data_IF_170955210913
#
_entry.id   IF_170955210913
#
_cell.length_a   1.000
_cell.length_b   1.000
_cell.length_c   1.000
_cell.angle_alpha   90.00
_cell.angle_beta   90.00
_cell.angle_gamma   90.00
#
_symmetry.space_group_name_H-M   'P 1'
#
loop_
_entity.id
_entity.type
_entity.pdbx_description
1 polymer ?
#
# COMPACT_ATOMS: atom_id res chain seq x y z
N UNK A 1 -1.97 1.49 16.04
CA UNK A 1 -1.46 2.70 15.19
C UNK A 1 0.09 3.03 15.48
N UNK A 2 0.80 2.76 16.83
CA UNK A 2 2.10 3.02 17.39
C UNK A 2 2.93 1.99 16.23
N UNK A 3 2.88 1.07 16.03
CA UNK A 3 3.77 -0.18 15.51
C UNK A 3 3.42 -0.11 13.83
N UNK A 4 2.57 0.30 13.19
CA UNK A 4 2.21 0.57 11.93
C UNK A 4 3.32 1.70 11.95
N UNK A 5 3.61 2.88 12.66
CA UNK A 5 3.73 4.31 12.51
C UNK A 5 5.40 3.67 12.85
N UNK A 6 5.62 3.05 13.39
CA UNK A 6 6.90 2.69 13.49
C UNK A 6 7.49 1.69 12.37
N UNK A 7 6.98 0.99 11.93
CA UNK A 7 7.35 0.11 10.98
C UNK A 7 7.55 1.16 9.47
N UNK A 8 6.58 1.85 9.45
CA UNK A 8 6.87 3.18 7.98
C UNK A 8 8.12 3.91 8.37
N UNK A 9 8.30 3.90 9.65
CA UNK A 9 9.45 4.94 9.93
C UNK A 9 10.41 4.39 9.75
N UNK A 10 10.75 3.44 10.26
CA UNK A 10 11.92 1.99 9.92
C UNK A 10 12.01 1.96 8.68
N UNK A 11 11.34 1.39 7.60
CA UNK A 11 11.11 1.35 6.39
C UNK A 11 11.68 2.58 5.30
N UNK A 12 10.91 3.84 5.72
CA UNK A 12 11.38 4.81 4.81
C UNK A 12 12.97 5.39 5.35
N UNK A 13 13.10 5.49 6.70
CA UNK A 13 15.06 5.16 7.13
C UNK A 13 15.82 4.15 7.01
N UNK A 14 15.17 3.17 6.01
CA UNK A 14 16.22 2.09 5.32
C UNK A 14 15.96 2.58 3.70
N UNK A 15 15.56 3.72 3.07
CA UNK A 15 15.36 4.08 1.94
C UNK A 15 14.24 3.14 1.29
N UNK A 16 13.61 2.57 2.25
CA UNK A 16 12.05 1.56 1.28
C UNK A 16 11.16 2.16 0.55
N UNK A 17 10.91 1.35 -0.72
CA UNK A 17 9.69 2.41 -1.41
C UNK A 17 8.53 1.58 -1.03
N UNK A 18 7.42 2.44 -0.56
CA UNK A 18 6.40 1.72 -0.08
C UNK A 18 4.86 1.75 -0.65
N UNK A 19 4.38 1.30 -1.50
CA UNK A 19 2.86 1.64 -2.44
C UNK A 19 1.91 1.54 -1.64
N UNK A 20 1.00 1.69 -2.40
CA UNK A 20 -0.61 0.91 -1.88
C UNK A 20 -1.25 0.05 -2.64
N UNK A 21 -2.34 -0.82 -2.00
CA UNK A 21 -2.91 -1.80 -2.86
C UNK A 21 -4.28 -1.55 -2.51
N UNK A 22 -4.94 -0.76 -3.25
CA UNK A 22 -6.41 -0.96 -2.98
C UNK A 22 -6.79 0.85 -2.79
N UNK A 23 -8.20 1.76 -2.92
CA UNK A 23 -8.41 2.73 -2.52
C UNK A 23 -9.93 2.53 -1.61
N UNK A 24 -9.83 1.65 -0.70
CA UNK A 24 -11.10 1.32 0.21
C UNK A 24 -11.43 2.41 1.13
N UNK A 25 -12.83 2.88 1.22
CA UNK A 25 -13.18 3.81 2.48
C UNK A 25 -12.30 3.48 3.83
N UNK A 26 -12.90 1.48 4.26
CA UNK A 26 -11.73 1.67 5.53
C UNK A 26 -10.55 2.09 5.02
N UNK A 27 -9.80 1.83 4.65
CA UNK A 27 -7.77 2.26 4.21
C UNK A 27 -8.05 3.62 4.13
N UNK A 28 -8.93 4.57 3.55
CA UNK A 28 -8.21 5.99 3.89
C UNK A 28 -9.04 6.61 5.29
N UNK A 29 -9.33 6.16 6.02
CA UNK A 29 -9.86 6.35 7.31
C UNK A 29 -8.45 6.27 7.87
N UNK A 30 -7.88 4.46 7.93
CA UNK A 30 -6.73 4.49 8.82
C UNK A 30 -5.76 5.27 8.41
N UNK A 31 -5.53 5.05 6.70
CA UNK A 31 -4.45 6.65 6.29
C UNK A 31 -4.79 8.09 7.24
N UNK A 32 -5.84 8.34 6.94
CA UNK A 32 -6.49 9.96 7.74
C UNK A 32 -5.59 10.03 9.27
N UNK A 33 -6.75 8.82 10.14
CA UNK A 33 -6.43 9.13 11.72
C UNK A 33 -4.98 8.60 11.82
N UNK A 34 -3.91 7.95 11.13
CA UNK A 34 -2.55 7.63 11.11
C UNK A 34 -1.65 8.62 11.10
N UNK A 35 -2.02 9.46 10.10
CA UNK A 35 -1.51 11.01 9.90
C UNK A 35 -0.32 10.17 8.20
N UNK A 36 -1.10 9.02 7.48
CA UNK A 36 -0.26 8.80 6.55
C UNK A 36 -0.20 9.04 5.37
N UNK A 37 0.28 9.75 4.56
CA UNK A 37 0.44 10.63 2.90
C UNK A 37 1.49 10.31 2.33
N UNK A 38 2.00 10.80 1.24
CA UNK A 38 2.95 10.73 0.50
C UNK A 38 4.63 10.56 0.65
N UNK A 39 4.56 11.22 2.00
CA UNK A 39 5.66 10.78 2.32
C UNK A 39 6.27 9.63 2.92
N UNK A 40 5.33 8.46 3.38
CA UNK A 40 4.90 7.13 3.22
C UNK A 40 4.27 6.42 2.19
N UNK A 41 3.70 6.53 1.66
CA UNK A 41 2.77 5.89 0.79
C UNK A 41 3.14 6.75 -0.75
N UNK A 42 3.50 6.19 -1.50
CA UNK A 42 4.15 7.12 -2.70
C UNK A 42 3.20 7.05 -3.86
N UNK A 43 2.16 6.16 -3.94
CA UNK A 43 0.95 5.94 -4.60
C UNK A 43 0.51 4.89 -4.01
N UNK A 44 -1.19 4.60 -4.95
CA UNK A 44 -1.92 3.15 -4.79
C UNK A 44 -1.93 2.91 -6.14
N UNK A 45 -2.43 1.64 -6.19
CA UNK A 45 -3.23 1.01 -7.52
C UNK A 45 -4.35 0.76 -6.94
N UNK A 46 -5.72 1.08 -7.58
CA UNK A 46 -6.77 0.48 -7.97
C UNK A 46 -7.65 -0.36 -9.00
N UNK A 47 -7.72 -1.37 -8.81
CA UNK A 47 -8.69 -2.22 -9.81
C UNK A 47 -9.79 -1.57 -10.73
N UNK A 48 -10.20 -0.90 -10.25
CA UNK A 48 -11.23 -0.02 -10.60
C UNK A 48 -10.89 1.59 -10.93
N UNK A 49 -11.21 1.20 -12.57
CA UNK A 49 -10.58 2.06 -13.88
C UNK A 49 -11.61 3.62 -13.43
N UNK A 50 -12.38 3.77 -12.62
CA UNK A 50 -13.03 4.79 -12.37
C UNK A 50 -12.62 5.74 -11.22
N UNK A 51 -11.52 5.12 -10.60
CA UNK A 51 -10.76 5.86 -9.40
C UNK A 51 -9.56 5.93 -9.73
N UNK A 52 -8.56 5.49 -11.23
CA UNK A 52 -7.36 5.78 -11.58
C UNK A 52 -7.16 7.31 -11.85
N UNK A 53 -6.19 7.81 -11.79
CA UNK A 53 -5.91 9.42 -12.21
C UNK A 53 -6.39 9.87 -10.92
N UNK A 54 -7.28 9.51 -10.05
CA UNK A 54 -7.49 10.38 -9.01
C UNK A 54 -6.70 10.18 -7.74
N UNK A 55 -7.05 10.74 -7.17
CA UNK A 55 -6.64 11.10 -5.37
C UNK A 55 -7.18 9.97 -4.13
N UNK A 56 -6.60 9.37 -3.23
CA UNK A 56 -6.84 9.09 -2.22
C UNK A 56 -7.66 10.50 -1.58
N UNK A 57 -8.89 10.56 -0.74
CA UNK A 57 -9.45 11.57 -0.21
C UNK A 57 -8.81 12.10 1.25
N UNK A 58 -7.98 13.46 1.80
CA UNK A 58 -7.63 14.04 2.93
C UNK A 58 -6.26 13.60 2.45
N UNK A 59 -5.65 12.60 2.14
CA UNK A 59 -4.31 12.15 1.78
C UNK A 59 -3.52 12.55 0.73
N UNK A 60 -4.43 12.62 -0.22
CA UNK A 60 -4.08 13.32 -1.69
C UNK A 60 -2.61 12.40 -2.36
N UNK A 61 -2.35 10.82 -1.86
CA UNK A 61 -1.87 9.99 -2.69
C UNK A 61 -2.67 9.35 -3.80
N UNK A 62 -1.55 9.47 -4.88
CA UNK A 62 -2.28 9.37 -6.36
C UNK A 62 -2.73 8.01 -6.62
N UNK A 63 -3.79 7.81 -7.52
CA UNK A 63 -4.18 6.32 -7.68
C UNK A 63 -3.81 5.80 -8.68
N UNK A 64 -3.36 4.60 -9.14
CA UNK A 64 -2.72 4.48 -10.83
C UNK A 64 -3.53 3.43 -10.80
N UNK A 65 -3.34 2.34 -12.34
CA UNK A 65 -3.62 1.20 -12.39
C UNK A 65 -2.71 0.02 -11.81
N UNK A 66 -3.16 -0.87 -11.53
CA UNK A 66 -2.18 -2.28 -11.04
C UNK A 66 -0.77 -2.48 -11.55
N UNK A 67 -0.30 -2.28 -13.18
CA UNK A 67 0.57 -2.06 -14.08
C UNK A 67 1.51 -1.57 -13.59
N UNK A 68 1.42 -0.32 -12.82
CA UNK A 68 2.44 0.58 -12.61
C UNK A 68 3.26 -0.13 -11.12
N UNK A 69 2.78 -1.36 -10.73
CA UNK A 69 3.67 -2.12 -9.42
C UNK A 69 5.13 -3.21 -10.25
N UNK A 70 4.78 -3.35 -11.15
CA UNK A 70 5.20 -3.79 -12.45
C UNK A 70 6.76 -2.93 -13.00
N UNK A 71 6.01 -1.37 -13.50
CA UNK A 71 7.12 -0.83 -13.44
C UNK A 71 8.21 0.07 -12.47
N UNK A 72 7.61 0.37 -11.17
CA UNK A 72 8.28 0.78 -10.38
C UNK A 72 9.07 0.00 -9.30
N UNK A 73 7.93 -1.40 -8.99
CA UNK A 73 8.89 -2.46 -8.37
C UNK A 73 9.67 -2.32 -7.21
N UNK A 74 8.21 -1.52 -6.28
CA UNK A 74 8.47 -1.69 -4.80
C UNK A 74 8.82 -2.46 -3.89
N UNK A 75 9.13 -2.10 -2.75
CA UNK A 75 10.35 -3.00 -1.67
C UNK A 75 8.59 -3.75 -0.88
N UNK A 76 7.84 -2.73 -0.54
CA UNK A 76 6.47 -2.97 0.31
C UNK A 76 5.66 -2.56 -0.33
N UNK A 77 4.56 -3.51 -0.78
CA UNK A 77 2.99 -3.16 -1.47
C UNK A 77 2.01 -3.54 -0.15
N UNK A 78 1.57 -2.22 0.35
CA UNK A 78 0.76 -2.15 1.55
C UNK A 78 -1.13 -2.39 0.91
N UNK A 79 -1.41 -3.43 2.12
CA UNK A 79 -2.90 -4.09 1.09
C UNK A 79 -4.07 -3.12 2.03
N UNK A 80 -4.55 -2.11 1.83
CA UNK A 80 -5.54 -1.40 2.22
C UNK A 80 -6.96 -1.95 2.36
N UNK A 81 -7.09 -2.90 1.30
CA UNK A 81 -8.28 -3.77 1.69
C UNK A 81 -7.92 -5.05 2.02
N UNK A 82 -7.43 -4.80 3.36
CA UNK A 82 -7.00 -5.96 4.04
C UNK A 82 -8.03 -7.63 4.06
N UNK A 83 -9.07 -7.28 4.22
CA UNK A 83 -9.92 -8.43 4.26
C UNK A 83 -9.50 -9.31 2.77
N UNK A 84 -9.28 -8.99 2.06
CA UNK A 84 -8.82 -9.52 0.66
C UNK A 84 -7.27 -9.46 0.38
N UNK A 85 -6.61 -9.66 1.53
CA UNK A 85 -4.95 -9.98 1.39
C UNK A 85 -4.66 -11.39 0.82
N UNK A 86 -5.81 -12.30 0.97
CA UNK A 86 -5.09 -13.62 0.48
C UNK A 86 -5.45 -13.68 -1.12
N UNK A 87 -6.12 -13.02 -1.41
CA UNK A 87 -6.86 -12.86 -3.06
C UNK A 87 -5.92 -12.15 -3.44
N UNK A 88 -5.13 -11.05 -2.94
CA UNK A 88 -4.65 -9.97 -3.65
C UNK A 88 -2.80 -10.46 -3.60
N UNK A 89 -2.91 -11.03 -2.52
CA UNK A 89 -1.14 -11.38 -2.89
C UNK A 89 -0.88 -12.63 -3.98
N UNK A 90 -2.30 -13.23 -3.80
CA UNK A 90 -2.09 -14.58 -5.22
C UNK A 90 -2.33 -13.97 -6.28
N UNK A 91 -3.18 -12.70 -6.54
CA UNK A 91 -3.24 -11.91 -8.11
C UNK A 91 -1.96 -11.25 -8.41
N UNK A 92 -1.46 -11.06 -7.08
CA UNK A 92 0.03 -9.94 -7.38
C UNK A 92 1.06 -10.89 -6.95
N UNK A 93 0.90 -12.35 -6.69
CA UNK A 93 2.42 -12.62 -6.90
C UNK A 93 3.68 -13.01 -7.12
N UNK A 94 3.74 -12.00 -8.91
CA UNK A 94 5.03 -11.64 -9.41
C UNK A 94 5.92 -10.36 -8.38
N UNK A 95 5.24 -9.75 -7.44
CA UNK A 95 5.48 -9.07 -6.45
C UNK A 95 6.77 -9.73 -5.79
N UNK A 96 7.03 -10.79 -6.07
CA UNK A 96 8.20 -11.75 -5.47
C UNK A 96 9.29 -11.90 -6.33
N UNK A 97 9.01 -12.06 -7.42
CA UNK A 97 10.50 -12.03 -9.03
C UNK A 97 11.01 -10.65 -8.27
N UNK A 98 11.35 -10.17 -7.57
CA UNK A 98 12.24 -8.71 -7.48
C UNK A 98 12.06 -8.67 -5.94
N UNK A 99 11.56 -9.69 -5.19
CA UNK A 99 11.99 -9.37 -3.46
C UNK A 99 11.39 -8.33 -3.04
N UNK A 100 9.91 -7.98 -3.54
CA UNK A 100 9.12 -7.29 -2.82
C UNK A 100 8.33 -7.82 -1.95
N UNK A 101 7.75 -7.43 -0.83
CA UNK A 101 6.88 -8.00 -0.04
C UNK A 101 5.47 -7.23 0.29
N UNK A 102 4.40 -7.85 1.14
CA UNK A 102 3.13 -7.31 1.09
C UNK A 102 3.05 -7.24 2.39
N UNK A 103 2.43 -5.68 2.68
CA UNK A 103 2.35 -5.41 4.03
C UNK A 103 0.75 -5.23 4.52
N UNK A 104 0.42 -6.28 5.40
CA UNK A 104 -0.91 -6.23 6.02
C UNK A 104 -1.02 -5.17 7.31
N UNK A 105 -1.89 -3.87 7.44
CA UNK A 105 -1.66 -3.05 8.52
C UNK A 105 -2.58 -3.55 9.66
N UNK A 106 -3.33 -4.30 9.60
CA UNK A 106 -4.36 -4.94 10.80
C UNK A 106 -4.84 -6.28 10.51
N UNK A 107 -4.86 -6.90 12.11
CA UNK A 107 -5.04 -6.13 13.39
C UNK A 107 -3.41 -5.56 14.07
N UNK A 108 -2.34 -6.48 13.83
CA UNK A 108 -0.77 -5.74 13.57
C UNK A 108 -0.59 -5.77 12.25
N UNK A 109 0.83 -4.74 12.25
CA UNK A 109 1.32 -4.78 10.93
C UNK A 109 2.01 -6.46 11.13
N UNK A 110 2.06 -7.07 9.95
CA UNK A 110 2.70 -7.65 9.07
C UNK A 110 3.29 -7.86 8.10
N UNK A 111 4.75 -7.90 7.85
CA UNK A 111 5.09 -8.04 6.59
C UNK A 111 4.76 -9.77 6.41
N UNK A 112 4.37 -10.09 4.98
CA UNK A 112 3.73 -11.34 4.09
C UNK A 112 4.93 -11.49 3.20
N UNK A 113 5.04 -12.55 2.79
CA UNK A 113 6.35 -13.16 1.33
C UNK A 113 5.13 -13.43 0.06
#
# INVERSE_FOLDING_TARGET
KRKLLEFLIEAKRKGKVIVGYGAPGKGNTLLNYCGIRSDFIEYTVDRNPYKQGKFLPGTHIPIYAPEKISETKPDYVFILPWNFRDEIMQQMAFIREWGGQFVVPIPEVRVCD
#
